data_IF_315544751387
#
_entry.id   IF_315544751387
#
_cell.length_a   1.000
_cell.length_b   1.000
_cell.length_c   1.000
_cell.angle_alpha   90.00
_cell.angle_beta   90.00
_cell.angle_gamma   90.00
#
_symmetry.space_group_name_H-M   'P 1'
#
loop_
_entity.id
_entity.type
_entity.pdbx_description
1 polymer ?
#
# COMPACT_ATOMS: atom_id res chain seq x y z
N UNK A 1 -0.21 -22.14 -2.88
CA UNK A 1 1.05 -23.49 -2.79
C UNK A 1 1.93 -23.04 -3.90
N UNK A 2 2.42 -22.78 -4.91
CA UNK A 2 3.18 -22.99 -5.95
C UNK A 2 4.02 -21.71 -5.34
N UNK A 3 3.47 -20.64 -4.99
CA UNK A 3 4.00 -19.13 -4.85
C UNK A 3 5.23 -19.93 -3.58
N UNK A 4 4.67 -20.63 -2.54
CA UNK A 4 5.33 -20.96 -1.51
C UNK A 4 6.29 -22.33 -1.78
N UNK A 5 5.78 -22.64 -3.08
CA UNK A 5 7.30 -24.18 -3.29
C UNK A 5 8.55 -23.35 -3.85
N UNK A 6 8.05 -22.15 -4.65
CA UNK A 6 9.20 -21.54 -4.93
C UNK A 6 9.62 -20.22 -3.86
N UNK A 7 9.72 -20.16 -2.79
CA UNK A 7 9.89 -19.14 -1.76
C UNK A 7 11.44 -19.78 -2.00
N UNK A 8 12.14 -18.80 -1.38
CA UNK A 8 13.37 -18.87 -1.28
C UNK A 8 14.42 -18.38 0.05
N UNK A 9 13.27 -18.12 0.54
CA UNK A 9 13.99 -17.89 1.79
C UNK A 9 14.00 -19.06 2.99
N UNK A 10 13.19 -19.62 3.35
CA UNK A 10 12.77 -21.01 3.38
C UNK A 10 11.90 -21.97 2.67
N UNK A 11 12.60 -23.01 2.26
CA UNK A 11 12.39 -23.66 1.00
C UNK A 11 10.56 -24.81 1.64
N UNK A 12 9.84 -25.30 0.98
CA UNK A 12 8.86 -25.82 1.43
C UNK A 12 9.50 -27.00 2.41
N UNK A 13 10.46 -27.98 1.87
CA UNK A 13 11.13 -28.95 2.52
C UNK A 13 11.45 -28.46 4.15
N UNK A 14 11.77 -26.93 4.03
CA UNK A 14 12.23 -27.07 5.56
C UNK A 14 10.88 -26.63 6.12
N UNK A 15 9.65 -25.96 5.62
CA UNK A 15 8.79 -25.75 6.12
C UNK A 15 8.21 -27.30 6.57
N UNK A 16 7.91 -27.65 5.97
CA UNK A 16 7.32 -29.20 6.49
C UNK A 16 7.69 -29.88 7.16
N UNK A 17 9.30 -29.93 7.19
CA UNK A 17 9.82 -30.94 7.60
C UNK A 17 10.53 -30.55 9.42
N UNK A 18 10.47 -29.10 9.49
CA UNK A 18 11.36 -28.57 10.38
C UNK A 18 10.18 -27.57 11.43
N UNK A 19 9.10 -26.77 10.36
CA UNK A 19 8.48 -25.67 11.22
C UNK A 19 6.68 -26.43 11.08
N UNK A 20 6.38 -27.33 10.50
CA UNK A 20 4.86 -27.62 10.32
C UNK A 20 4.65 -29.07 10.67
N UNK A 21 3.66 -29.44 11.08
CA UNK A 21 2.89 -30.77 11.07
C UNK A 21 2.22 -31.09 9.88
N UNK A 22 1.83 -31.27 8.62
CA UNK A 22 1.24 -30.78 7.08
C UNK A 22 0.46 -32.45 7.76
N UNK A 23 -0.50 -32.33 8.35
CA UNK A 23 -1.45 -33.59 8.21
C UNK A 23 -2.92 -33.72 7.50
N UNK A 24 -2.97 -32.99 6.73
CA UNK A 24 -4.04 -33.13 5.93
C UNK A 24 -3.52 -31.61 4.56
N UNK A 25 -3.54 -32.24 3.40
CA UNK A 25 -3.09 -31.68 2.22
C UNK A 25 -4.02 -31.40 0.79
N UNK A 26 -5.14 -31.67 0.21
CA UNK A 26 -5.81 -32.17 -0.99
C UNK A 26 -4.64 -32.37 -2.27
N UNK A 27 -3.52 -31.57 -2.28
CA UNK A 27 -2.55 -31.60 -3.16
C UNK A 27 -1.60 -32.21 -3.28
N UNK A 28 -0.98 -32.59 -2.24
CA UNK A 28 0.15 -33.37 -2.06
C UNK A 28 0.01 -34.34 -1.07
N UNK A 29 -1.01 -34.51 -0.46
CA UNK A 29 -0.95 -35.72 0.15
C UNK A 29 -1.00 -37.04 -0.82
N UNK A 30 -0.70 -38.18 -0.26
CA UNK A 30 -0.61 -39.49 -0.94
C UNK A 30 -1.68 -40.13 -0.50
N UNK A 31 -2.82 -39.80 -0.03
CA UNK A 31 -3.98 -40.61 0.65
C UNK A 31 -5.47 -40.04 -0.70
N UNK A 32 -6.26 -40.52 -0.76
CA UNK A 32 -7.34 -40.42 -1.49
C UNK A 32 -8.32 -41.01 -1.17
N UNK A 33 -9.74 -40.74 -1.31
CA UNK A 33 -11.11 -41.56 -1.33
C UNK A 33 -11.13 -41.04 0.27
N UNK A 34 -11.62 -42.87 0.66
CA UNK A 34 -11.69 -42.33 2.18
C UNK A 34 -10.79 -42.45 3.54
N UNK A 35 -9.25 -42.74 2.86
CA UNK A 35 -8.41 -42.35 3.73
C UNK A 35 -8.22 -40.78 3.61
N UNK A 36 -8.44 -39.95 2.84
CA UNK A 36 -8.14 -38.54 2.67
C UNK A 36 -9.09 -37.93 3.79
N UNK A 37 -10.32 -38.59 3.44
CA UNK A 37 -11.63 -37.49 4.16
C UNK A 37 -11.25 -38.36 5.76
N UNK A 38 -10.76 -39.32 6.11
CA UNK A 38 -10.74 -40.09 7.20
C UNK A 38 -9.24 -39.01 8.34
N UNK A 39 -8.12 -38.45 6.96
CA UNK A 39 -7.58 -38.02 8.15
C UNK A 39 -7.78 -36.58 7.89
N UNK A 40 -8.54 -35.99 7.02
CA UNK A 40 -9.63 -34.91 7.64
C UNK A 40 -10.12 -34.80 9.01
N UNK A 41 -10.99 -35.52 9.03
CA UNK A 41 -11.74 -35.83 10.17
C UNK A 41 -11.21 -35.79 11.23
N UNK A 42 -9.79 -36.90 11.27
CA UNK A 42 -8.95 -37.21 12.38
C UNK A 42 -8.10 -35.63 12.39
N UNK A 43 -7.89 -34.86 11.43
CA UNK A 43 -7.51 -33.61 11.86
C UNK A 43 -8.43 -32.70 12.49
N UNK A 44 -9.38 -32.65 12.02
CA UNK A 44 -10.80 -31.64 12.73
C UNK A 44 -10.61 -31.79 14.07
N UNK A 45 -10.86 -33.02 14.51
CA UNK A 45 -10.99 -33.31 15.67
C UNK A 45 -10.07 -32.81 16.67
N UNK A 46 -9.20 -32.23 16.90
CA UNK A 46 -7.87 -31.87 16.99
C UNK A 46 -7.83 -29.97 16.95
N UNK A 47 -6.83 -29.72 17.83
CA UNK A 47 -6.42 -27.96 17.50
C UNK A 47 -5.23 -28.06 16.21
N UNK A 48 -5.80 -27.19 15.28
CA UNK A 48 -4.54 -26.91 14.24
C UNK A 48 -4.58 -25.87 14.08
N UNK A 49 -3.50 -25.43 12.63
CA UNK A 49 -3.85 -24.18 11.82
C UNK A 49 -4.37 -24.57 11.00
N UNK A 50 -5.53 -23.74 10.52
CA UNK A 50 -6.68 -24.01 8.89
C UNK A 50 -6.13 -22.91 8.03
N UNK A 51 -4.87 -23.48 6.66
CA UNK A 51 -4.79 -22.37 5.89
C UNK A 51 -5.67 -22.90 4.59
N UNK A 52 -6.26 -21.96 4.10
CA UNK A 52 -7.73 -22.15 3.13
C UNK A 52 -6.55 -21.22 2.22
N UNK A 53 -7.55 -21.62 0.85
CA UNK A 53 -6.96 -21.52 -0.56
C UNK A 53 -7.94 -21.61 -1.36
N UNK A 54 -8.50 -20.47 -2.36
CA UNK A 54 -9.55 -20.91 -3.00
C UNK A 54 -10.95 -20.11 -2.72
N UNK A 55 -11.61 -19.41 -3.04
CA UNK A 55 -12.92 -18.72 -3.01
C UNK A 55 -13.73 -19.49 -2.46
N UNK A 56 -14.79 -19.28 -2.02
CA UNK A 56 -15.76 -20.18 -1.69
C UNK A 56 -17.49 -20.01 -2.04
N UNK A 57 -17.94 -20.82 -2.97
CA UNK A 57 -19.23 -20.36 -4.41
C UNK A 57 -20.09 -21.14 -2.93
N UNK A 58 -21.21 -19.73 -2.69
CA UNK A 58 -22.51 -19.80 -1.94
C UNK A 58 -23.42 -20.32 -2.20
N UNK A 59 -23.80 -20.04 -3.93
CA UNK A 59 -24.81 -20.42 -4.65
C UNK A 59 -25.20 -21.66 -4.79
N UNK A 60 -27.02 -21.53 -4.87
CA UNK A 60 -27.28 -22.95 -4.98
C UNK A 60 -26.87 -24.19 -4.04
N UNK A 61 -26.41 -23.53 -2.69
CA UNK A 61 -25.73 -24.43 -1.48
C UNK A 61 -24.72 -24.87 -2.11
N UNK A 62 -24.10 -24.30 -2.77
CA UNK A 62 -22.65 -24.37 -3.02
C UNK A 62 -21.76 -25.44 -3.85
N UNK A 63 -23.12 -25.92 -4.51
CA UNK A 63 -22.53 -27.12 -5.40
C UNK A 63 -21.62 -26.77 -6.62
N UNK A 64 -21.23 -25.78 -7.02
CA UNK A 64 -20.08 -25.06 -7.82
C UNK A 64 -18.95 -25.55 -7.14
N UNK A 65 -18.49 -25.74 -5.51
CA UNK A 65 -17.30 -26.45 -6.00
C UNK A 65 -18.01 -27.54 -4.23
N UNK A 66 -17.00 -28.95 -5.01
CA UNK A 66 -17.18 -29.99 -3.67
C UNK A 66 -16.59 -30.62 -3.73
N UNK A 67 -16.08 -31.46 -2.45
CA UNK A 67 -15.20 -32.27 -1.77
C UNK A 67 -15.62 -33.17 -1.34
N UNK A 68 -15.06 -34.72 -1.22
CA UNK A 68 -15.57 -35.44 -0.36
C UNK A 68 -17.55 -35.69 -0.79
N UNK A 69 -17.62 -35.04 -1.45
CA UNK A 69 -19.60 -34.89 -1.49
C UNK A 69 -19.94 -33.80 -0.33
N UNK A 70 -19.34 -32.70 -0.16
CA UNK A 70 -19.66 -31.55 0.66
C UNK A 70 -19.43 -30.70 0.25
N UNK A 71 -20.15 -29.62 -0.28
CA UNK A 71 -19.76 -27.95 -0.13
C UNK A 71 -18.54 -27.63 0.32
N UNK A 72 -17.77 -26.85 -0.59
CA UNK A 72 -16.78 -26.23 0.04
C UNK A 72 -17.01 -25.07 1.46
N UNK A 73 -18.29 -24.57 1.27
CA UNK A 73 -18.40 -23.67 2.46
C UNK A 73 -19.08 -25.10 3.80
N UNK A 74 -19.61 -26.22 3.58
CA UNK A 74 -19.43 -27.48 4.56
C UNK A 74 -17.85 -27.45 5.00
N UNK A 75 -17.32 -27.86 4.54
CA UNK A 75 -15.74 -28.26 4.76
C UNK A 75 -14.90 -26.96 5.13
N UNK A 76 -15.12 -26.33 5.14
CA UNK A 76 -14.54 -25.07 5.46
C UNK A 76 -15.10 -24.97 6.94
N UNK A 77 -16.61 -25.11 7.17
CA UNK A 77 -17.14 -24.35 8.51
C UNK A 77 -16.64 -25.61 9.64
N UNK A 78 -16.54 -26.93 9.21
CA UNK A 78 -16.12 -27.96 10.01
C UNK A 78 -14.88 -27.88 10.46
N UNK A 79 -14.03 -27.13 9.69
CA UNK A 79 -12.32 -27.42 9.41
C UNK A 79 -12.06 -26.33 10.42
N UNK A 80 -12.78 -25.15 10.36
CA UNK A 80 -13.08 -23.82 10.90
C UNK A 80 -13.20 -24.40 13.12
N UNK A 81 -13.91 -25.05 13.02
CA UNK A 81 -14.50 -25.50 14.25
C UNK A 81 -13.23 -25.54 15.15
N UNK A 82 -12.29 -26.61 15.06
CA UNK A 82 -11.34 -26.86 16.08
C UNK A 82 -9.65 -25.79 15.67
N UNK A 83 -10.09 -24.99 14.34
CA UNK A 83 -8.79 -24.49 13.96
C UNK A 83 -8.27 -22.92 15.19
N UNK A 84 -7.52 -22.86 15.97
CA UNK A 84 -6.58 -22.06 16.71
C UNK A 84 -6.62 -20.76 15.92
N UNK A 85 -6.09 -20.49 14.59
CA UNK A 85 -5.66 -19.43 13.72
C UNK A 85 -6.41 -19.89 12.66
N UNK A 86 -6.54 -19.17 11.56
CA UNK A 86 -7.09 -19.19 9.97
C UNK A 86 -6.47 -18.58 9.57
N UNK A 87 -5.47 -18.69 8.55
CA UNK A 87 -4.95 -18.33 7.39
C UNK A 87 -5.64 -18.31 6.27
N UNK A 88 -6.13 -17.49 5.22
CA UNK A 88 -6.86 -17.30 4.01
C UNK A 88 -5.77 -16.53 3.34
N UNK A 89 -5.30 -17.79 1.99
CA UNK A 89 -4.01 -17.24 1.44
C UNK A 89 -4.33 -17.30 -0.15
N UNK A 90 -4.08 -15.89 -0.57
CA UNK A 90 -4.51 -15.36 -2.02
C UNK A 90 -5.64 -14.59 -1.90
N UNK A 91 -5.87 -13.49 -3.06
CA UNK A 91 -6.95 -13.10 -3.15
C UNK A 91 -8.31 -13.94 -3.35
N UNK A 92 -8.57 -14.86 -3.97
CA UNK A 92 -9.28 -16.07 -3.90
C UNK A 92 -9.92 -15.72 -2.66
N UNK A 93 -8.92 -16.64 -1.51
CA UNK A 93 -9.64 -16.94 -0.56
C UNK A 93 -9.71 -15.80 1.07
N UNK A 94 -8.91 -14.68 0.21
CA UNK A 94 -9.15 -13.52 1.28
C UNK A 94 -10.52 -12.67 0.33
N UNK A 95 -10.85 -12.18 -0.80
CA UNK A 95 -11.97 -11.54 -1.18
C UNK A 95 -12.39 -12.10 -2.26
N UNK A 96 -12.47 -13.63 -2.47
CA UNK A 96 -13.41 -14.06 -3.42
C UNK A 96 -12.69 -13.74 -5.11
N UNK A 97 -11.61 -13.17 -5.61
CA UNK A 97 -11.29 -12.59 -6.14
C UNK A 97 -12.27 -12.56 -7.71
N UNK A 98 -10.86 -12.94 -9.05
CA UNK A 98 -11.73 -13.21 -9.91
C UNK A 98 -13.16 -13.75 -10.10
N UNK A 99 -13.21 -14.79 -8.90
CA UNK A 99 -14.34 -15.71 -9.38
C UNK A 99 -15.43 -14.90 -8.68
N UNK A 100 -15.47 -13.70 -7.45
CA UNK A 100 -16.48 -12.75 -7.31
C UNK A 100 -16.84 -11.86 -8.27
N UNK A 101 -15.70 -11.48 -8.88
CA UNK A 101 -15.98 -10.83 -10.28
C UNK A 101 -17.47 -10.50 -10.77
N UNK A 102 -18.17 -9.35 -10.83
CA UNK A 102 -19.67 -9.20 -11.37
C UNK A 102 -19.72 -9.68 -12.74
N UNK A 103 -20.59 -10.66 -12.87
CA UNK A 103 -22.20 -10.71 -12.31
C UNK A 103 -21.82 -11.49 -10.86
N UNK A 104 -20.84 -12.43 -10.66
CA UNK A 104 -20.39 -13.11 -9.84
C UNK A 104 -21.86 -14.48 -9.78
N UNK A 105 -21.66 -15.57 -10.59
CA UNK A 105 -22.33 -16.15 -11.10
C UNK A 105 -22.64 -17.48 -10.17
N UNK A 106 -21.19 -17.87 -9.36
CA UNK A 106 -21.68 -18.54 -8.31
C UNK A 106 -21.81 -18.25 -6.75
N UNK A 107 -21.80 -16.42 -6.43
CA UNK A 107 -21.86 -16.35 -5.29
C UNK A 107 -20.32 -16.69 -4.59
N UNK A 108 -19.55 -15.97 -5.20
CA UNK A 108 -18.32 -16.33 -4.58
C UNK A 108 -18.06 -15.93 -4.12
N UNK A 109 -17.09 -16.10 -2.44
CA UNK A 109 -16.78 -15.10 -1.48
C UNK A 109 -15.20 -15.79 -1.06
N UNK A 110 -14.45 -14.70 0.28
CA UNK A 110 -13.89 -14.52 0.61
C UNK A 110 -14.45 -15.96 2.36
N UNK A 111 -12.94 -16.19 2.66
CA UNK A 111 -12.97 -16.81 3.99
C UNK A 111 -13.95 -15.97 5.26
N UNK A 112 -13.52 -14.57 5.21
CA UNK A 112 -13.81 -13.59 6.30
C UNK A 112 -15.40 -13.45 5.87
N UNK A 113 -16.19 -13.69 5.09
CA UNK A 113 -17.62 -14.16 4.61
C UNK A 113 -18.44 -14.60 5.27
N UNK A 114 -17.82 -16.07 5.85
CA UNK A 114 -18.02 -17.36 5.69
C UNK A 114 -18.10 -17.29 8.03
N UNK A 115 -16.35 -16.83 8.18
CA UNK A 115 -16.58 -17.12 9.13
C UNK A 115 -16.74 -15.65 10.17
N UNK A 116 -17.48 -15.74 10.99
CA UNK A 116 -17.48 -14.53 11.81
C UNK A 116 -16.96 -14.34 12.79
N UNK A 117 -16.59 -15.97 13.93
CA UNK A 117 -16.29 -16.05 14.61
C UNK A 117 -15.18 -16.01 15.78
N UNK A 118 -14.57 -16.36 14.47
CA UNK A 118 -12.91 -16.13 14.45
C UNK A 118 -11.84 -15.39 13.93
N UNK A 119 -11.25 -15.23 14.19
CA UNK A 119 -9.75 -14.14 13.72
C UNK A 119 -9.21 -14.57 12.40
N UNK A 120 -9.23 -14.36 10.92
CA UNK A 120 -8.88 -14.44 9.73
C UNK A 120 -7.41 -14.01 9.42
N UNK A 121 -6.41 -14.50 9.58
CA UNK A 121 -5.41 -13.48 9.07
C UNK A 121 -5.39 -13.79 7.25
N UNK A 122 -5.51 -12.40 6.67
CA UNK A 122 -5.28 -12.44 5.51
C UNK A 122 -4.34 -12.15 4.32
N UNK A 123 -3.49 -13.20 3.95
CA UNK A 123 -2.45 -12.93 3.12
C UNK A 123 -3.03 -13.00 1.60
N UNK A 124 -3.02 -11.46 1.13
CA UNK A 124 -3.90 -11.45 -0.16
C UNK A 124 -2.92 -11.42 -1.24
N UNK A 125 -2.69 -11.83 -2.30
CA UNK A 125 -2.39 -11.55 -3.69
C UNK A 125 -2.75 -12.52 -4.64
N UNK A 126 -2.37 -12.34 -6.27
CA UNK A 126 -2.69 -13.15 -7.40
C UNK A 126 -1.77 -13.59 -8.41
N UNK A 127 -0.52 -14.17 -7.71
CA UNK A 127 -0.65 -15.27 -6.44
C UNK A 127 0.15 -14.18 -5.56
N UNK A 128 -0.23 -14.38 -3.93
CA UNK A 128 0.56 -14.15 -2.66
C UNK A 128 1.86 -14.76 -2.97
N UNK A 129 2.58 -13.37 -2.36
CA UNK A 129 4.07 -13.78 -2.01
C UNK A 129 4.32 -14.78 -1.26
N UNK A 130 5.34 -15.79 -1.68
CA UNK A 130 5.93 -17.26 -0.56
C UNK A 130 6.00 -16.38 0.92
N UNK A 131 7.10 -15.75 0.54
CA UNK A 131 8.17 -15.35 2.10
C UNK A 131 6.89 -14.67 2.74
N UNK A 132 5.84 -14.03 2.60
CA UNK A 132 4.65 -13.27 3.54
C UNK A 132 3.92 -14.59 4.09
N UNK A 133 3.29 -15.60 3.07
CA UNK A 133 2.84 -17.28 3.60
C UNK A 133 4.10 -17.67 5.24
N UNK A 134 4.98 -18.02 4.66
CA UNK A 134 5.84 -18.83 5.30
C UNK A 134 6.14 -17.68 7.09
N UNK A 135 6.49 -16.47 6.50
CA UNK A 135 6.79 -15.64 7.50
C UNK A 135 5.41 -15.42 8.81
N UNK A 136 4.00 -15.36 8.14
CA UNK A 136 2.65 -14.94 8.71
C UNK A 136 2.80 -16.80 9.52
N UNK A 137 3.45 -17.66 9.49
CA UNK A 137 2.96 -19.13 9.71
C UNK A 137 3.91 -19.13 11.00
N UNK A 138 5.22 -18.85 10.58
CA UNK A 138 6.27 -18.78 11.68
C UNK A 138 6.16 -17.77 12.48
N UNK A 139 5.54 -16.59 12.63
CA UNK A 139 4.86 -15.89 13.54
C UNK A 139 4.12 -16.16 14.18
N UNK A 140 3.01 -17.52 14.04
CA UNK A 140 1.52 -17.76 14.41
C UNK A 140 2.56 -18.91 15.66
N UNK A 141 3.15 -19.65 14.76
CA UNK A 141 3.90 -20.81 15.10
C UNK A 141 4.82 -20.49 16.57
N UNK A 142 5.69 -19.04 16.36
CA UNK A 142 6.39 -18.36 17.79
C UNK A 142 5.75 -17.81 18.75
N UNK A 143 4.89 -17.22 18.38
CA UNK A 143 4.02 -16.33 19.55
C UNK A 143 2.38 -16.39 19.44
N UNK A 144 2.41 -18.05 19.47
CA UNK A 144 1.02 -18.38 19.40
C UNK A 144 -0.46 -17.28 19.54
N UNK A 145 0.32 -15.97 18.73
CA UNK A 145 -1.39 -15.27 18.31
C UNK A 145 -0.93 -14.73 16.52
N UNK A 146 -2.05 -13.96 16.78
CA UNK A 146 -1.86 -12.88 15.17
C UNK A 146 -0.88 -12.12 15.25
N UNK A 147 -0.09 -11.57 13.93
CA UNK A 147 0.35 -10.83 13.91
C UNK A 147 -0.40 -9.59 13.84
N UNK A 148 -0.10 -7.75 14.08
CA UNK A 148 -1.03 -7.10 13.74
C UNK A 148 -1.29 -7.11 12.34
N UNK A 149 -2.39 -6.55 12.30
CA UNK A 149 -3.06 -6.52 11.13
C UNK A 149 -3.62 -5.20 10.57
N UNK A 150 -3.91 -5.21 9.42
CA UNK A 150 -4.65 -4.15 9.12
C UNK A 150 -6.46 -3.44 9.15
N UNK A 151 -6.51 -2.89 8.26
CA UNK A 151 -8.40 -2.91 8.48
C UNK A 151 -9.25 -4.36 7.29
N UNK A 152 -8.30 -4.62 6.25
CA UNK A 152 -8.18 -5.96 5.98
C UNK A 152 -7.75 -7.50 6.29
N UNK A 153 -7.74 -6.98 7.54
CA UNK A 153 -7.30 -7.95 8.35
C UNK A 153 -5.75 -9.06 7.31
N UNK A 154 -4.89 -8.24 7.32
CA UNK A 154 -3.37 -8.28 6.49
C UNK A 154 -2.42 -8.04 7.48
N UNK A 155 -1.66 -9.02 7.33
CA UNK A 155 -0.22 -8.80 8.28
C UNK A 155 0.51 -7.36 7.76
N UNK A 156 0.67 -6.06 9.08
CA UNK A 156 0.92 -5.08 8.43
C UNK A 156 2.83 -5.02 8.23
N UNK A 157 3.12 -5.66 8.69
CA UNK A 157 4.30 -5.90 8.17
C UNK A 157 4.48 -6.26 6.68
N UNK A 158 4.15 -6.71 6.16
CA UNK A 158 3.55 -6.89 4.98
C UNK A 158 2.82 -5.84 3.70
N UNK A 159 1.50 -5.55 4.56
CA UNK A 159 0.74 -4.80 3.61
C UNK A 159 0.52 -3.43 4.32
N UNK A 160 1.70 -2.92 5.20
CA UNK A 160 1.34 -1.54 5.84
C UNK A 160 1.92 -0.37 5.04
N UNK A 161 2.25 -1.00 3.79
CA UNK A 161 3.04 0.55 2.74
C UNK A 161 2.42 0.09 1.52
N UNK A 162 2.23 1.33 1.02
CA UNK A 162 2.02 1.03 -0.84
C UNK A 162 3.17 0.83 -1.59
N UNK A 163 2.68 0.12 -2.53
CA UNK A 163 3.62 -0.14 -3.63
C UNK A 163 4.41 1.21 -4.06
N UNK A 164 4.01 2.10 -4.16
CA UNK A 164 4.46 2.95 -4.99
C UNK A 164 5.07 4.47 -3.78
N UNK A 165 5.23 3.73 -2.76
CA UNK A 165 6.00 4.55 -1.61
C UNK A 165 7.12 3.54 -1.81
N UNK A 166 7.70 2.55 -2.20
CA UNK A 166 8.85 2.07 -2.20
C UNK A 166 9.22 1.51 -3.29
N UNK A 167 8.67 2.10 -4.75
CA UNK A 167 8.55 1.95 -6.26
C UNK A 167 9.90 2.07 -6.94
N UNK A 168 10.93 1.58 -7.08
CA UNK A 168 12.01 2.05 -7.53
C UNK A 168 11.83 2.94 -8.82
N UNK A 169 10.16 3.01 -9.42
CA UNK A 169 10.39 3.83 -10.44
C UNK A 169 9.63 5.28 -9.97
N UNK A 170 9.81 5.80 -8.66
CA UNK A 170 8.93 7.06 -8.19
C UNK A 170 9.81 8.07 -8.35
N UNK A 171 11.24 8.42 -8.14
CA UNK A 171 11.76 9.43 -9.17
C UNK A 171 11.33 9.72 -10.41
N UNK A 172 10.78 9.06 -11.32
CA UNK A 172 10.25 8.75 -12.54
C UNK A 172 9.42 9.65 -12.89
N UNK A 173 8.09 9.33 -11.67
CA UNK A 173 7.09 9.35 -10.94
C UNK A 173 6.85 10.95 -10.83
N UNK A 174 8.15 11.38 -9.95
CA UNK A 174 8.27 12.98 -9.39
C UNK A 174 8.89 13.79 -10.16
N UNK A 175 9.52 13.07 -11.42
CA UNK A 175 9.85 14.11 -12.75
C UNK A 175 9.15 14.51 -13.53
N UNK A 176 7.89 13.82 -14.09
CA UNK A 176 6.58 13.78 -14.99
C UNK A 176 6.97 12.63 -16.28
N UNK A 177 8.12 11.75 -15.45
CA UNK A 177 8.23 10.88 -16.75
C UNK A 177 7.52 9.94 -16.85
N UNK A 178 6.38 9.42 -17.81
CA UNK A 178 5.57 8.02 -18.07
C UNK A 178 5.95 7.56 -19.17
N UNK A 179 5.90 6.42 -19.26
CA UNK A 179 5.46 5.55 -20.08
C UNK A 179 4.17 5.81 -20.48
N UNK A 180 3.72 5.97 -21.79
CA UNK A 180 2.80 5.87 -22.37
C UNK A 180 1.90 5.61 -23.45
N UNK A 181 3.15 4.49 -24.32
CA UNK A 181 2.38 3.26 -24.59
C UNK A 181 3.99 2.03 -23.96
N UNK A 182 3.60 0.88 -24.72
CA UNK A 182 4.18 -0.28 -24.11
C UNK A 182 6.03 -0.43 -24.89
N UNK A 183 5.78 0.34 -25.89
CA UNK A 183 6.88 0.41 -26.77
C UNK A 183 7.44 1.56 -26.98
N UNK A 184 7.07 2.75 -26.32
CA UNK A 184 7.65 4.27 -26.20
C UNK A 184 9.46 4.32 -25.64
N UNK A 185 9.93 5.20 -25.59
CA UNK A 185 11.15 5.71 -25.21
C UNK A 185 10.88 5.19 -23.77
N UNK A 186 10.25 6.13 -23.06
CA UNK A 186 9.86 5.50 -21.59
C UNK A 186 9.93 4.25 -20.64
N UNK A 187 9.36 3.51 -21.87
CA UNK A 187 8.96 2.18 -21.30
C UNK A 187 10.59 1.26 -21.53
N UNK A 188 11.37 1.79 -22.61
CA UNK A 188 12.70 1.07 -22.75
C UNK A 188 13.52 1.55 -21.14
N UNK A 189 13.20 2.72 -20.97
CA UNK A 189 13.98 3.89 -20.28
C UNK A 189 13.75 3.31 -18.58
N UNK A 190 12.61 2.90 -18.73
CA UNK A 190 12.03 2.15 -17.17
C UNK A 190 10.85 3.22 -16.30
N UNK A 191 10.82 4.11 -17.63
CA UNK A 191 9.99 5.55 -16.79
C UNK A 191 8.49 4.96 -15.59
N UNK A 192 8.11 5.70 -15.06
CA UNK A 192 7.02 5.28 -14.34
C UNK A 192 5.69 4.92 -15.38
N UNK A 193 4.89 3.56 -14.84
CA UNK A 193 4.04 3.12 -15.32
C UNK A 193 2.73 3.68 -15.26
N UNK A 194 2.52 4.86 -14.81
CA UNK A 194 0.94 5.27 -14.19
C UNK A 194 0.27 5.35 -14.62
N UNK A 195 0.38 6.23 -16.17
CA UNK A 195 -0.36 6.58 -17.45
C UNK A 195 -1.10 5.41 -18.00
N UNK A 196 0.24 4.07 -18.03
CA UNK A 196 -0.19 3.00 -18.94
C UNK A 196 -1.16 2.05 -17.98
N UNK A 197 -1.94 2.77 -16.81
CA UNK A 197 -3.04 2.10 -15.73
C UNK A 197 -2.25 1.43 -14.84
N UNK A 198 -1.03 1.83 -13.97
CA UNK A 198 -0.23 1.35 -12.57
C UNK A 198 -1.13 1.54 -11.64
N UNK A 199 -1.64 0.98 -10.53
CA UNK A 199 -2.53 1.02 -9.33
C UNK A 199 -1.64 0.53 -8.36
N UNK A 200 -0.35 1.05 -8.51
CA UNK A 200 0.76 0.73 -7.45
C UNK A 200 0.15 2.09 -6.04
N UNK A 201 -0.11 3.07 -6.41
CA UNK A 201 -0.43 4.17 -5.72
C UNK A 201 -1.57 3.70 -4.75
N UNK A 202 -2.20 2.89 -5.19
CA UNK A 202 -3.58 2.28 -4.24
C UNK A 202 -3.71 1.06 -3.84
N UNK A 203 -2.52 0.62 -3.61
CA UNK A 203 -2.12 -1.09 -3.74
C UNK A 203 -1.14 -1.02 -2.53
N UNK A 204 -1.54 -1.84 -1.44
CA UNK A 204 -1.08 -2.01 -0.62
C UNK A 204 -0.04 -3.69 -0.48
N UNK A 205 1.05 -3.80 -0.67
CA UNK A 205 2.05 -4.74 -0.93
C UNK A 205 3.30 -4.81 -1.20
N UNK A 206 4.27 -5.65 -0.22
CA UNK A 206 5.61 -5.54 0.06
C UNK A 206 6.25 -6.30 -1.36
N UNK A 207 5.60 -5.86 -2.97
CA UNK A 207 6.45 -6.25 -4.08
C UNK A 207 7.44 -5.32 -4.71
N UNK A 208 7.58 -4.54 -4.32
CA UNK A 208 8.93 -3.49 -4.47
C UNK A 208 9.97 -4.19 -3.76
N UNK A 209 10.07 -4.69 -2.37
CA UNK A 209 10.92 -5.16 -1.42
C UNK A 209 10.81 -6.66 -1.38
N UNK A 210 10.18 -7.38 -1.59
CA UNK A 210 10.63 -8.60 -1.63
C UNK A 210 10.62 -9.15 -3.23
N UNK A 211 10.00 -8.69 -4.38
CA UNK A 211 10.00 -9.46 -4.95
C UNK A 211 8.87 -10.83 -5.39
N UNK A 212 9.12 -11.43 -5.94
CA UNK A 212 8.10 -13.11 -6.30
C UNK A 212 9.05 -13.96 -6.77
N UNK A 213 9.39 -15.09 -6.30
CA UNK A 213 10.04 -16.42 -6.63
C UNK A 213 11.62 -15.97 -6.98
N UNK A 214 11.98 -15.67 -5.22
CA UNK A 214 13.20 -15.46 -5.44
C UNK A 214 13.81 -14.13 -5.86
N UNK A 215 13.07 -13.15 -5.93
CA UNK A 215 14.03 -11.61 -6.23
C UNK A 215 13.47 -11.96 -7.49
N UNK A 216 13.36 -12.97 -8.23
CA UNK A 216 13.48 -13.29 -9.77
C UNK A 216 12.42 -11.76 -10.69
N UNK A 217 11.73 -11.29 -10.33
CA UNK A 217 10.77 -10.12 -10.72
C UNK A 217 9.74 -9.73 -10.06
N UNK A 218 9.27 -8.82 -10.37
CA UNK A 218 7.34 -8.49 -10.08
C UNK A 218 7.11 -7.65 -11.27
N UNK A 219 6.05 -7.35 -11.49
CA UNK A 219 5.24 -6.40 -12.83
C UNK A 219 5.40 -5.60 -12.87
N UNK A 220 6.34 -4.54 -11.71
CA UNK A 220 6.65 -2.95 -12.43
C UNK A 220 7.98 -3.49 -12.62
N UNK A 221 8.40 -4.03 -11.90
CA UNK A 221 10.25 -4.64 -12.76
C UNK A 221 10.28 -5.45 -14.21
N UNK A 222 9.18 -6.30 -14.38
CA UNK A 222 9.21 -6.24 -15.91
C UNK A 222 8.61 -5.41 -16.61
N UNK A 223 8.38 -4.38 -16.39
CA UNK A 223 7.67 -3.39 -17.06
C UNK A 223 5.58 -3.22 -17.60
N UNK A 224 5.54 -4.26 -16.59
CA UNK A 224 4.05 -4.49 -16.42
C UNK A 224 3.20 -3.71 -15.23
N UNK A 225 2.20 -2.25 -15.65
CA UNK A 225 1.47 -1.86 -14.34
C UNK A 225 1.23 -2.70 -13.57
N UNK A 226 1.25 -2.24 -12.15
CA UNK A 226 0.26 -3.23 -11.16
C UNK A 226 -0.98 -3.06 -11.54
N UNK A 227 -1.96 -4.20 -11.07
CA UNK A 227 -3.11 -4.47 -11.25
C UNK A 227 -3.74 -3.99 -10.29
N UNK A 228 -3.28 -4.25 -8.98
CA UNK A 228 -3.58 -3.88 -7.58
C UNK A 228 -3.93 -5.40 -7.02
N UNK A 229 -4.05 -6.19 -7.19
CA UNK A 229 -4.29 -7.76 -7.01
C UNK A 229 -4.11 -8.10 -5.40
N UNK A 230 -3.81 -7.48 -4.77
CA UNK A 230 -4.02 -7.33 -2.78
C UNK A 230 -5.04 -6.88 -2.65
N UNK A 231 -5.94 -5.53 -3.28
CA UNK A 231 -6.94 -5.47 -2.89
C UNK A 231 -8.14 -5.64 -3.00
N UNK A 232 -8.86 -5.67 -2.33
CA UNK A 232 -10.18 -5.73 -2.27
C UNK A 232 -11.18 -5.33 -3.54
N UNK A 233 -11.69 -6.06 -4.09
CA UNK A 233 -12.32 -5.89 -5.43
C UNK A 233 -11.58 -5.32 -6.80
N UNK A 234 -10.10 -5.82 -6.58
CA UNK A 234 -9.47 -5.32 -7.79
C UNK A 234 -10.00 -5.65 -9.04
N UNK A 235 -10.29 -6.94 -8.84
CA UNK A 235 -11.06 -7.21 -10.67
C UNK A 235 -12.15 -6.56 -11.04
N UNK A 236 -13.62 -5.80 -10.45
CA UNK A 236 -13.71 -4.91 -10.48
C UNK A 236 -13.54 -3.38 -10.59
N UNK A 237 -13.11 -3.14 -9.28
CA UNK A 237 -12.62 -1.41 -9.16
C UNK A 237 -11.10 -0.98 -9.66
N UNK A 238 -10.50 -1.84 -10.48
CA UNK A 238 -9.33 -1.60 -11.23
C UNK A 238 -9.50 -1.45 -12.57
N UNK A 239 -10.86 -2.60 -13.23
CA UNK A 239 -10.80 -2.79 -14.49
C UNK A 239 -11.24 -1.36 -15.25
N UNK A 240 -10.84 -0.95 -16.45
CA UNK A 240 -9.76 -2.07 -17.46
C UNK A 240 -8.37 -1.78 -16.44
N UNK A 241 -7.93 -2.32 -16.37
CA UNK A 241 -6.26 -2.44 -15.96
C UNK A 241 -4.95 -1.64 -16.60
N UNK A 242 -5.29 -1.34 -17.82
CA UNK A 242 -4.54 -0.26 -18.66
C UNK A 242 -5.50 1.04 -18.40
N UNK A 243 -5.78 1.36 -17.88
CA UNK A 243 -6.35 2.38 -17.96
C UNK A 243 -5.73 3.36 -16.68
N UNK A 244 -5.15 4.60 -16.70
CA UNK A 244 -4.69 5.37 -15.75
C UNK A 244 -6.60 5.64 -14.57
N UNK A 245 -5.86 5.26 -13.36
CA UNK A 245 -6.89 5.72 -12.41
C UNK A 245 -7.59 6.83 -12.34
N UNK A 246 -8.81 6.91 -12.21
CA UNK A 246 -9.38 8.53 -11.66
C UNK A 246 -8.80 9.23 -10.91
N UNK A 247 -8.52 10.30 -11.31
CA UNK A 247 -7.66 10.84 -10.28
C UNK A 247 -7.87 10.82 -8.77
N UNK A 248 -7.76 10.01 -7.87
CA UNK A 248 -7.82 10.32 -6.53
C UNK A 248 -7.45 11.02 -5.49
N UNK A 249 -8.40 11.36 -4.72
CA UNK A 249 -7.93 12.97 -4.11
C UNK A 249 -6.86 12.32 -3.01
N UNK A 250 -5.94 13.53 -2.50
CA UNK A 250 -4.54 13.45 -2.51
C UNK A 250 -3.81 12.89 -3.59
N UNK A 251 -3.81 12.28 -4.20
CA UNK A 251 -2.41 11.53 -5.81
C UNK A 251 -3.26 12.40 -6.75
N UNK A 252 -4.00 12.56 -7.15
CA UNK A 252 -3.95 13.89 -8.37
C UNK A 252 -3.04 15.43 -7.83
N UNK A 253 -3.50 15.09 -6.46
CA UNK A 253 -2.70 16.83 -6.21
C UNK A 253 -1.43 16.32 -6.01
N UNK A 254 -0.62 15.36 -5.79
CA UNK A 254 1.21 15.16 -6.02
C UNK A 254 1.44 15.63 -7.61
N UNK A 255 0.16 14.64 -8.86
CA UNK A 255 0.55 14.98 -9.84
C UNK A 255 0.59 16.08 -10.38
N UNK A 256 -0.31 17.17 -9.94
CA UNK A 256 -0.58 18.62 -10.28
C UNK A 256 0.35 19.93 -9.20
N UNK A 257 0.85 19.49 -8.14
CA UNK A 257 1.71 19.76 -7.11
C UNK A 257 2.80 21.28 -7.83
N UNK A 258 3.03 21.12 -9.32
CA UNK A 258 3.74 22.30 -9.57
C UNK A 258 2.56 22.94 -9.76
N UNK A 259 1.19 22.92 -10.99
CA UNK A 259 0.32 23.67 -11.00
C UNK A 259 -0.24 24.36 -9.33
N UNK A 260 -0.35 23.32 -8.66
CA UNK A 260 -0.74 24.21 -7.01
C UNK A 260 0.18 25.26 -6.44
N UNK A 261 1.68 24.74 -6.46
CA UNK A 261 2.61 25.63 -6.18
C UNK A 261 2.41 27.00 -7.07
N UNK A 262 2.27 26.88 -8.49
CA UNK A 262 2.04 28.02 -9.35
C UNK A 262 1.40 29.13 -8.82
N UNK A 263 -0.19 28.17 -8.54
CA UNK A 263 -1.50 28.95 -8.38
C UNK A 263 -1.24 29.69 -6.94
N UNK A 264 -0.56 29.19 -5.94
CA UNK A 264 -0.12 29.61 -4.61
C UNK A 264 1.04 30.80 -4.61
N UNK A 265 1.99 30.70 -5.65
CA UNK A 265 2.66 31.24 -5.81
C UNK A 265 2.06 32.58 -6.49
N UNK A 266 1.23 32.71 -7.16
CA UNK A 266 0.81 33.55 -8.12
C UNK A 266 -0.22 34.54 -7.05
N UNK A 267 -1.00 33.42 -5.71
CA UNK A 267 -1.73 34.61 -5.10
C UNK A 267 -1.11 34.98 -4.18
N UNK A 268 0.31 34.40 -3.32
CA UNK A 268 1.22 34.96 -2.38
C UNK A 268 1.85 36.04 -3.13
N UNK A 269 2.05 36.27 -4.49
CA UNK A 269 2.56 37.67 -5.33
C UNK A 269 1.86 38.13 -5.27
N UNK A 270 0.52 38.39 -6.03
CA UNK A 270 -0.72 39.20 -5.95
C UNK A 270 -0.98 39.92 -4.70
N UNK A 271 -1.23 39.51 -3.50
CA UNK A 271 -1.14 39.64 -2.10
C UNK A 271 -0.26 40.59 -1.88
N UNK A 272 1.27 40.54 -2.10
CA UNK A 272 2.36 41.11 -1.63
C UNK A 272 2.00 42.48 -3.04
N UNK A 273 1.98 42.10 -3.69
CA UNK A 273 2.04 43.63 -4.98
C UNK A 273 0.62 44.38 -4.66
N UNK A 274 -0.13 43.67 -4.00
CA UNK A 274 -1.72 45.06 -3.28
C UNK A 274 -1.03 45.68 -2.21
N UNK A 275 -0.59 44.76 -1.43
CA UNK A 275 0.20 45.71 -0.13
C UNK A 275 1.32 46.09 -0.11
N UNK A 276 2.17 46.17 -1.27
CA UNK A 276 3.12 47.16 -1.64
C UNK A 276 2.18 48.81 -2.41
N UNK A 277 1.36 48.17 -2.95
CA UNK A 277 0.48 49.50 -3.77
C UNK A 277 -0.32 49.95 -2.42
N UNK A 278 -0.58 49.78 -1.67
CA UNK A 278 -1.44 50.39 -0.31
C UNK A 278 -0.08 51.06 0.59
N UNK A 279 0.75 50.50 0.77
CA UNK A 279 1.79 51.30 1.46
C UNK A 279 2.38 52.13 0.38
N UNK A 280 2.33 51.99 -0.32
CA UNK A 280 2.73 53.49 -1.33
C UNK A 280 2.14 54.47 -1.47
N UNK A 281 0.56 54.02 -1.70
CA UNK A 281 -0.17 55.12 -1.95
C UNK A 281 -0.55 55.85 -0.66
N UNK A 282 -0.30 55.11 0.68
CA UNK A 282 -0.72 55.61 2.24
C UNK A 282 0.77 56.60 2.22
N UNK A 283 2.03 56.06 2.10
CA UNK A 283 3.11 56.73 2.05
C UNK A 283 3.24 58.34 1.19
N UNK A 284 2.51 58.33 0.22
CA UNK A 284 1.79 59.03 -0.73
C UNK A 284 1.03 60.51 -0.32
N UNK A 285 0.38 60.05 -0.09
CA UNK A 285 -1.22 60.57 0.96
C UNK A 285 -0.82 61.14 2.30
N UNK A 286 0.56 60.58 2.85
CA UNK A 286 0.62 61.00 4.31
C UNK A 286 2.45 62.54 3.75
N UNK A 287 2.78 61.93 3.09
CA UNK A 287 3.56 63.08 2.41
C UNK A 287 2.96 64.33 1.50
N UNK A 288 1.99 63.71 1.31
CA UNK A 288 1.24 64.92 0.48
C UNK A 288 0.59 66.01 1.79
N UNK A 289 0.11 64.82 3.08
CA UNK A 289 -0.56 65.41 4.21
C UNK A 289 0.58 66.26 5.01
N UNK A 290 1.35 66.23 5.12
CA UNK A 290 2.54 67.03 5.45
C UNK A 290 2.81 67.69 4.52
N UNK A 291 3.09 68.07 3.40
CA UNK A 291 3.76 69.76 2.87
C UNK A 291 2.46 70.41 2.68
N UNK A 292 0.92 70.05 3.08
CA UNK A 292 0.26 71.11 3.20
C UNK A 292 -0.19 71.22 4.66
N UNK A 293 0.95 70.87 5.52
CA UNK A 293 0.48 71.12 7.31
C UNK A 293 0.76 72.46 7.26
N UNK A 294 0.10 73.67 8.45
CA UNK A 294 0.26 75.29 8.24
C UNK A 294 1.54 74.73 9.27
N UNK A 295 2.21 73.74 9.56
CA UNK A 295 2.80 74.21 10.65
C UNK A 295 4.43 74.05 10.08
N UNK A 296 4.54 73.97 8.59
CA UNK A 296 5.68 73.95 7.82
C UNK A 296 6.47 74.90 7.74
N UNK A 297 6.24 76.43 8.23
CA UNK A 297 6.79 77.70 8.55
C UNK A 297 7.33 77.90 9.58
N UNK A 298 7.65 77.54 10.82
CA UNK A 298 8.65 77.95 11.51
C UNK A 298 9.87 77.22 11.37
N UNK A 299 10.78 78.01 11.03
CA UNK A 299 12.36 77.95 10.56
C UNK A 299 13.18 77.12 11.21
N UNK A 300 14.20 76.81 11.08
CA UNK A 300 15.23 76.23 11.34
C UNK A 300 15.71 76.74 12.55
N UNK A 301 15.85 75.79 14.10
CA UNK A 301 16.98 76.15 15.20
C UNK A 301 18.37 75.23 14.95
N UNK A 302 19.39 75.26 15.03
CA UNK A 302 20.50 74.94 14.86
C UNK A 302 20.50 73.54 16.01
N UNK A 303 21.04 72.31 15.28
CA UNK A 303 21.22 71.12 16.79
C UNK A 303 22.69 71.09 16.54
N UNK A 304 23.04 71.64 17.77
CA UNK A 304 24.44 70.88 17.91
C UNK A 304 24.07 69.61 18.74
N UNK A 305 24.99 68.74 18.08
CA UNK A 305 24.75 67.44 18.46
C UNK A 305 26.31 66.50 18.62
N UNK A 306 26.68 65.75 19.67
CA UNK A 306 28.45 65.69 20.13
C UNK A 306 28.25 63.96 19.50
N UNK A 307 29.06 63.91 18.35
CA UNK A 307 29.91 62.50 18.21
C UNK A 307 29.98 61.53 19.40
N UNK A 308 29.79 60.04 19.47
CA UNK A 308 30.08 59.49 20.12
C UNK A 308 31.35 58.29 19.36
N UNK A 309 32.55 58.34 19.96
CA UNK A 309 33.67 57.58 20.07
C UNK A 309 33.56 56.54 20.13
N UNK A 310 34.84 55.75 18.87
CA UNK A 310 35.13 54.90 19.04
C UNK A 310 35.54 54.38 20.58
N UNK A 311 35.30 52.60 21.03
CA UNK A 311 36.65 51.75 20.89
C UNK A 311 35.51 50.75 21.84
N UNK A 312 36.68 49.67 21.11
CA UNK A 312 36.86 48.35 22.45
C UNK A 312 36.54 47.32 21.27
N UNK A 313 37.34 46.66 20.80
CA UNK A 313 38.30 45.29 21.01
C UNK A 313 37.54 44.03 21.15
N UNK A 314 37.54 42.79 20.26
CA UNK A 314 37.54 41.53 20.32
C UNK A 314 37.96 40.96 21.38
N UNK A 315 37.07 39.58 21.29
CA UNK A 315 37.75 38.61 22.15
C UNK A 315 37.45 37.52 21.45
N UNK A 316 38.19 36.78 21.06
CA UNK A 316 38.14 35.27 19.97
C UNK A 316 38.28 34.57 21.51
N UNK A 317 37.24 32.95 21.58
CA UNK A 317 37.57 31.98 22.40
C UNK A 317 37.12 30.78 21.83
N UNK A 318 37.62 29.94 20.92
CA UNK A 318 37.85 28.64 21.06
C UNK A 318 37.60 27.92 22.13
N UNK A 319 36.96 26.44 21.99
CA UNK A 319 37.25 25.97 22.60
C UNK A 319 36.38 24.62 22.25
N UNK A 320 37.37 23.22 21.30
CA UNK A 320 37.61 22.15 21.19
C UNK A 320 36.84 21.25 22.73
N UNK A 321 35.96 19.90 21.92
CA UNK A 321 36.48 18.34 22.16
C UNK A 321 34.64 17.86 22.85
N UNK A 322 33.97 17.24 22.34
CA UNK A 322 34.55 15.81 22.63
C UNK A 322 33.08 15.02 22.07
#
# INVERSE_FOLDING_TARGET
MESTLRSGGTTVEEVVLNLLSVNYNELVMAASGEAAEKALADTNAKEHILVVNGSIPLKDGGIYCTIGGKSAEQVLRESAENATMILAVGACAVFGSVQAAKPNPTGAVGVDEIIKDKQVINVSGCPPIGEVITASLAYILTHGKAPELDSEGRPLFAYGQRIHDSCPRRPHFDAGQYVRTFDDAGAREGWCLYDVGCKGPSTFSPCPILQWNLKAGWPIGAGHPCIGCTERDFYDRFTPFYQKLPTVPGFGVEATAEKIGLGLTGVVAAGVAVHAGVTAARAAADRKATKNSPMAAFGDAPTDSPSPSSTGQATEQNSEAK
#
